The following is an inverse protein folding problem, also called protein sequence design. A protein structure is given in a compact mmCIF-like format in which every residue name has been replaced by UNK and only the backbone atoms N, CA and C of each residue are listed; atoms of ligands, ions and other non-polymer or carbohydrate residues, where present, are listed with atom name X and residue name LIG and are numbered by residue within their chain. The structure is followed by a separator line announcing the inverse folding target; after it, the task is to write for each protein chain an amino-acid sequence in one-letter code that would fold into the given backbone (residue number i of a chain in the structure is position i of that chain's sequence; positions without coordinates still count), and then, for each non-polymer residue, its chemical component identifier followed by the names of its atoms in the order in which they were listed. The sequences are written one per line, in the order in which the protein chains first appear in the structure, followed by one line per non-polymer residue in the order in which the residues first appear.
data_IF_280843266377
#
_entry.id   IF_280843266377
#
_cell.length_a   1.000
_cell.length_b   1.000
_cell.length_c   1.000
_cell.angle_alpha   90.00
_cell.angle_beta   90.00
_cell.angle_gamma   90.00
#
_symmetry.space_group_name_H-M   'P 1'
#
loop_
_entity.id
_entity.type
_entity.pdbx_description
1 polymer ?
#
# COMPACT_ATOMS: atom_id res chain seq x y z
N UNK A 1 8.29 -12.60 -14.54
CA UNK A 1 8.52 -11.25 -13.37
C UNK A 1 7.49 -10.81 -12.35
N UNK A 2 6.41 -11.22 -12.92
CA UNK A 2 5.33 -11.48 -12.21
C UNK A 2 5.57 -12.34 -10.75
N UNK A 3 5.26 -13.59 -11.45
CA UNK A 3 5.44 -14.84 -10.33
C UNK A 3 6.58 -14.24 -9.21
N UNK A 4 8.07 -13.80 -9.80
CA UNK A 4 9.01 -13.28 -8.73
C UNK A 4 8.52 -12.34 -8.15
N UNK A 5 8.03 -10.78 -8.53
CA UNK A 5 7.40 -9.79 -7.30
C UNK A 5 6.87 -10.57 -6.59
N UNK A 6 5.60 -11.52 -6.85
CA UNK A 6 4.63 -11.89 -5.66
C UNK A 6 5.00 -13.01 -4.93
N UNK A 7 5.91 -13.79 -5.54
CA UNK A 7 7.00 -14.11 -4.24
C UNK A 7 7.74 -13.56 -3.31
N UNK A 8 8.83 -12.34 -4.12
CA UNK A 8 9.29 -11.90 -2.80
C UNK A 8 8.38 -10.82 -2.16
N UNK A 9 6.78 -10.63 -2.18
CA UNK A 9 6.43 -9.56 -1.74
C UNK A 9 5.51 -10.83 -0.48
N UNK A 10 5.10 -11.87 -0.86
CA UNK A 10 5.48 -13.31 0.31
C UNK A 10 6.19 -13.23 1.05
N UNK A 11 7.38 -12.78 0.58
CA UNK A 11 8.89 -13.03 1.84
C UNK A 11 8.91 -12.31 2.89
N UNK A 12 8.76 -10.83 1.92
CA UNK A 12 8.74 -9.80 2.50
C UNK A 12 7.07 -9.76 4.03
N UNK A 13 6.71 -9.89 3.05
CA UNK A 13 5.11 -10.15 4.43
C UNK A 13 5.20 -11.05 5.29
N UNK A 14 6.06 -12.18 4.84
CA UNK A 14 5.92 -12.82 6.31
C UNK A 14 7.16 -13.25 6.98
N UNK A 15 8.19 -12.01 6.84
CA UNK A 15 9.21 -12.19 7.49
C UNK A 15 8.87 -10.69 8.55
N UNK A 16 7.48 -9.88 8.20
CA UNK A 16 6.68 -8.76 9.05
C UNK A 16 6.52 -9.50 10.53
N UNK A 17 6.96 -9.21 11.29
CA UNK A 17 6.58 -8.97 13.23
C UNK A 17 5.35 -7.82 13.06
N UNK A 18 3.92 -8.27 13.35
CA UNK A 18 2.97 -7.41 14.07
C UNK A 18 3.07 -6.75 15.42
N UNK A 19 2.71 -5.88 15.69
CA UNK A 19 3.07 -5.06 17.00
C UNK A 19 1.61 -4.47 17.46
N UNK A 20 0.71 -5.13 17.31
CA UNK A 20 -1.04 -5.34 17.77
C UNK A 20 -1.04 -4.14 18.80
N UNK A 21 0.19 -3.21 19.66
CA UNK A 21 0.20 -2.48 20.60
C UNK A 21 0.42 -1.66 20.02
N UNK A 22 0.73 -1.30 18.99
CA UNK A 22 1.18 0.38 18.47
C UNK A 22 0.38 -0.03 17.03
N UNK A 23 -0.47 1.41 16.61
CA UNK A 23 -1.26 1.33 15.36
C UNK A 23 -0.21 1.04 14.31
N UNK A 24 -1.38 -0.31 13.73
CA UNK A 24 -0.71 -0.94 12.64
C UNK A 24 -0.05 0.03 11.08
N UNK A 25 0.66 -0.54 10.81
CA UNK A 25 0.89 -0.02 9.26
C UNK A 25 0.00 -0.22 8.25
N UNK A 26 -0.66 -0.05 7.63
CA UNK A 26 -0.90 -0.45 6.16
C UNK A 26 -0.67 -1.50 5.31
N UNK A 27 0.67 -1.20 5.39
CA UNK A 27 1.57 -2.29 4.58
C UNK A 27 2.22 -3.06 5.50
N UNK A 28 3.05 -4.47 5.60
CA UNK A 28 3.55 -5.22 5.92
C UNK A 28 4.92 -5.07 5.58
N UNK A 29 5.46 -3.97 5.70
CA UNK A 29 7.03 -3.51 5.42
C UNK A 29 7.97 -3.08 5.71
N UNK A 30 8.57 -3.65 6.97
CA UNK A 30 9.58 -3.23 7.50
C UNK A 30 10.54 -2.59 6.98
N UNK A 31 10.66 -1.05 7.12
CA UNK A 31 12.06 -0.48 6.10
C UNK A 31 13.18 -0.74 7.19
N UNK A 32 14.05 -1.17 5.98
CA UNK A 32 15.56 -1.13 6.69
C UNK A 32 16.31 -0.21 7.50
N UNK A 33 16.44 0.24 8.13
CA UNK A 33 17.65 1.37 8.41
C UNK A 33 19.31 0.88 8.17
N UNK A 34 19.68 -0.17 7.51
CA UNK A 34 20.69 0.00 7.09
C UNK A 34 20.99 0.53 5.71
N UNK A 35 21.87 1.53 5.69
CA UNK A 35 22.56 2.23 4.37
C UNK A 35 23.13 1.60 3.27
N UNK A 36 21.86 0.90 2.57
CA UNK A 36 22.44 0.10 1.04
C UNK A 36 22.64 1.35 0.50
N UNK A 37 24.19 0.80 -0.46
CA UNK A 37 24.51 1.41 -1.31
C UNK A 37 23.54 1.68 -2.73
N UNK A 38 23.34 2.62 -3.28
CA UNK A 38 22.63 2.71 -4.47
C UNK A 38 22.65 1.41 -5.75
N UNK A 39 21.72 1.06 -5.36
CA UNK A 39 21.73 -0.28 -6.47
C UNK A 39 21.80 -1.35 -5.61
N UNK A 40 22.37 -1.74 -4.66
CA UNK A 40 22.56 -2.76 -3.89
C UNK A 40 21.07 -3.89 -4.30
N UNK A 41 20.53 -4.51 -4.73
CA UNK A 41 19.41 -5.13 -4.58
C UNK A 41 19.53 -6.39 -3.20
N UNK A 42 18.56 -6.54 -2.42
CA UNK A 42 18.46 -6.86 -1.02
C UNK A 42 17.74 -8.39 -1.50
N UNK A 43 16.84 -8.32 -2.24
CA UNK A 43 16.34 -9.88 -2.09
C UNK A 43 16.79 -10.24 -3.69
N UNK A 44 16.30 -11.44 -4.21
CA UNK A 44 16.74 -12.05 -4.79
C UNK A 44 15.49 -12.57 -6.16
N UNK A 45 14.53 -12.24 -5.78
CA UNK A 45 13.02 -12.32 -6.32
C UNK A 45 12.57 -11.31 -6.87
N UNK A 46 12.85 -9.87 -6.10
CA UNK A 46 12.91 -9.21 -6.41
C UNK A 46 13.67 -8.30 -7.80
N UNK A 47 14.90 -8.67 -7.87
CA UNK A 47 16.59 -8.55 -8.77
C UNK A 47 15.57 -9.54 -9.78
N UNK A 48 15.61 -10.39 -9.87
CA UNK A 48 14.73 -11.42 -10.73
C UNK A 48 13.60 -10.23 -11.70
N UNK A 49 12.69 -10.48 -10.46
CA UNK A 49 12.00 -9.16 -11.30
C UNK A 49 12.26 -7.93 -12.08
N UNK A 50 12.91 -7.27 -11.64
CA UNK A 50 13.25 -5.96 -12.34
C UNK A 50 14.35 -6.44 -13.62
N UNK A 51 14.93 -7.85 -13.38
CA UNK A 51 15.72 -8.16 -14.69
C UNK A 51 14.52 -8.01 -15.91
N UNK A 52 13.33 -8.67 -15.42
CA UNK A 52 12.74 -9.49 -16.55
C UNK A 52 11.80 -8.18 -17.14
N UNK A 53 11.26 -7.32 -15.93
CA UNK A 53 10.84 -6.27 -16.30
C UNK A 53 12.04 -5.12 -17.92
N UNK A 54 13.05 -4.95 -17.04
CA UNK A 54 14.30 -4.18 -18.15
C UNK A 54 14.39 -4.75 -19.15
N UNK A 55 14.57 -6.98 -19.80
CA UNK A 55 14.41 -6.99 -20.63
C UNK A 55 12.85 -6.75 -21.25
N UNK A 56 12.06 -6.84 -21.57
CA UNK A 56 10.95 -6.47 -21.30
C UNK A 56 10.80 -5.31 -22.01
N UNK A 57 11.11 -4.15 -21.34
CA UNK A 57 11.56 -2.89 -21.97
C UNK A 57 12.56 -3.00 -22.57
N UNK A 58 13.62 -3.40 -22.78
CA UNK A 58 14.47 -3.50 -24.18
C UNK A 58 14.11 -3.84 -25.26
N UNK A 59 13.41 -5.47 -25.15
CA UNK A 59 13.33 -6.38 -27.02
C UNK A 59 12.14 -5.75 -26.61
N UNK A 60 11.12 -5.15 -26.64
CA UNK A 60 9.96 -4.85 -27.02
C UNK A 60 9.45 -3.63 -27.20
N UNK A 61 10.15 -2.73 -26.76
CA UNK A 61 10.32 -1.21 -27.04
C UNK A 61 9.69 -1.15 -28.45
N UNK A 62 8.85 -0.38 -29.02
CA UNK A 62 8.70 0.22 -30.40
C UNK A 62 8.35 1.53 -30.54
N UNK A 63 9.75 2.42 -29.88
CA UNK A 63 9.54 3.71 -30.05
C UNK A 63 9.91 4.26 -31.67
N UNK A 64 8.50 4.70 -32.42
CA UNK A 64 8.79 5.05 -33.23
C UNK A 64 8.33 6.18 -33.25
N UNK A 65 9.00 7.34 -33.69
CA UNK A 65 8.99 9.02 -34.27
C UNK A 65 8.48 9.85 -32.43
N UNK A 66 9.40 9.03 -31.96
CA UNK A 66 9.59 9.16 -30.07
C UNK A 66 7.91 8.71 -29.47
N UNK A 67 6.92 8.35 -30.38
CA UNK A 67 5.84 7.52 -29.59
C UNK A 67 6.13 6.16 -29.34
N UNK A 68 5.69 5.81 -28.15
CA UNK A 68 5.71 4.25 -27.88
C UNK A 68 4.28 3.43 -28.50
N UNK A 69 4.79 2.69 -28.91
CA UNK A 69 3.67 1.32 -30.21
C UNK A 69 3.44 0.43 -29.09
N UNK A 70 4.08 -0.19 -28.55
CA UNK A 70 3.84 -1.63 -27.70
C UNK A 70 3.39 -0.63 -26.39
N UNK A 71 1.99 -1.42 -26.27
CA UNK A 71 0.66 -0.83 -25.26
C UNK A 71 1.44 -1.58 -23.65
N UNK A 72 2.21 -2.50 -23.62
CA UNK A 72 2.56 -3.39 -22.61
C UNK A 72 3.67 -2.95 -21.81
N UNK A 73 4.09 -1.71 -22.51
CA UNK A 73 5.52 -1.12 -22.07
C UNK A 73 5.27 0.03 -20.52
N UNK A 74 3.98 0.25 -20.44
CA UNK A 74 3.81 0.98 -19.33
C UNK A 74 3.64 -0.10 -18.21
N UNK A 75 3.00 -1.56 -18.64
CA UNK A 75 3.00 -2.48 -17.31
C UNK A 75 4.25 -2.86 -17.36
N UNK A 76 5.50 -2.94 -18.10
CA UNK A 76 6.72 -3.75 -17.72
C UNK A 76 7.66 -2.33 -17.00
N UNK A 77 7.10 -0.86 -16.82
CA UNK A 77 7.76 -0.40 -16.15
C UNK A 77 6.62 -0.17 -14.83
N UNK A 78 5.68 -0.36 -14.41
CA UNK A 78 4.70 -0.08 -13.24
C UNK A 78 5.65 -1.65 -12.44
N UNK A 79 5.97 -2.55 -13.43
CA UNK A 79 6.62 -4.21 -12.58
C UNK A 79 7.75 -3.85 -12.06
N UNK A 80 8.59 -3.05 -13.10
CA UNK A 80 10.31 -2.23 -12.31
C UNK A 80 9.93 -1.37 -11.75
N UNK A 81 9.03 -0.38 -10.89
CA UNK A 81 8.83 0.50 -9.95
C UNK A 81 8.23 -0.74 -8.52
N UNK A 82 7.62 -1.17 -8.78
CA UNK A 82 6.77 -2.44 -7.75
C UNK A 82 7.97 -3.31 -7.12
N UNK A 83 8.67 -3.83 -8.33
CA UNK A 83 10.37 -4.47 -7.92
C UNK A 83 10.85 -3.40 -7.00
N UNK A 84 11.33 -2.64 -7.52
CA UNK A 84 12.30 -1.51 -6.67
C UNK A 84 11.81 -1.17 -5.73
N UNK A 85 10.24 -0.76 -5.48
CA UNK A 85 9.80 -0.60 -4.46
C UNK A 85 9.95 -1.42 -3.37
N UNK A 86 9.75 -2.71 -3.39
CA UNK A 86 9.85 -3.82 -2.68
C UNK A 86 11.14 -4.09 -2.06
N UNK A 87 11.91 -3.74 -3.19
CA UNK A 87 13.26 -3.90 -2.30
C UNK A 87 13.92 -2.57 -1.57
N UNK A 88 13.61 -1.89 -1.20
CA UNK A 88 13.51 -0.42 -0.84
C UNK A 88 14.57 0.46 -1.30
N UNK A 89 14.11 0.50 -2.67
CA UNK A 89 15.09 1.12 -3.59
C UNK A 89 14.07 2.52 -4.33
N UNK A 90 13.57 3.41 -2.76
CA UNK A 90 12.05 3.94 -3.42
C UNK A 90 12.53 4.86 -4.43
N UNK A 91 14.07 5.76 -4.52
CA UNK A 91 14.29 6.75 -5.58
C UNK A 91 14.27 6.31 -7.25
N UNK A 92 14.65 5.11 -7.16
CA UNK A 92 14.50 4.15 -8.66
C UNK A 92 13.16 3.98 -8.53
N UNK A 93 12.05 3.31 -8.05
CA UNK A 93 10.84 3.08 -7.83
C UNK A 93 10.28 5.00 -8.49
N UNK A 94 10.20 5.93 -7.56
CA UNK A 94 9.57 7.07 -8.02
C UNK A 94 10.02 7.44 -9.38
N UNK A 95 11.17 7.00 -10.04
CA UNK A 95 11.91 7.19 -11.19
C UNK A 95 10.57 6.39 -12.25
N UNK A 96 10.58 5.45 -12.17
CA UNK A 96 9.78 4.12 -12.99
C UNK A 96 8.43 4.54 -13.02
N UNK A 97 7.53 5.11 -12.03
CA UNK A 97 5.95 5.65 -11.87
C UNK A 97 6.67 6.92 -12.56
N UNK A 98 7.01 7.86 -12.40
CA UNK A 98 7.07 9.22 -13.19
C UNK A 98 7.54 8.78 -14.84
N UNK A 99 8.24 8.03 -14.99
CA UNK A 99 8.08 7.72 -16.36
C UNK A 99 7.03 7.16 -17.09
N UNK A 100 6.10 6.74 -16.13
CA UNK A 100 4.71 6.37 -17.43
C UNK A 100 3.56 7.32 -17.07
N UNK A 101 3.88 8.01 -15.66
CA UNK A 101 3.15 9.43 -16.13
C UNK A 101 3.33 10.43 -16.89
N UNK A 102 4.60 10.81 -17.33
CA UNK A 102 5.29 11.38 -18.57
C UNK A 102 5.26 10.95 -19.72
N UNK A 103 5.29 9.56 -20.19
CA UNK A 103 5.47 9.23 -21.28
C UNK A 103 4.02 8.27 -21.87
N UNK A 104 3.30 7.64 -20.77
CA UNK A 104 1.90 7.18 -20.93
C UNK A 104 0.76 7.39 -20.10
N UNK A 105 0.32 9.21 -20.61
CA UNK A 105 -0.65 9.69 -19.61
C UNK A 105 -1.96 8.92 -19.85
N UNK A 106 -1.91 8.30 -21.06
CA UNK A 106 -3.46 7.54 -21.88
C UNK A 106 -3.25 5.61 -21.26
N UNK A 107 -2.29 5.68 -20.71
CA UNK A 107 -2.15 4.26 -20.14
C UNK A 107 -3.74 3.53 -19.47
N UNK A 108 -4.26 2.85 -19.38
CA UNK A 108 -4.92 2.03 -18.43
C UNK A 108 -4.18 1.44 -17.13
N UNK A 109 -2.85 1.73 -17.01
CA UNK A 109 -2.17 1.68 -15.76
C UNK A 109 -1.97 2.70 -14.66
N UNK A 110 -2.38 3.96 -15.42
CA UNK A 110 -2.02 5.71 -15.16
C UNK A 110 -2.77 5.59 -13.67
N UNK A 111 -3.79 5.12 -12.94
CA UNK A 111 -4.19 4.91 -11.84
C UNK A 111 -3.24 4.30 -10.95
N UNK A 112 -2.99 3.36 -11.31
CA UNK A 112 -1.18 2.39 -10.30
C UNK A 112 -0.68 3.09 -10.22
N UNK A 113 -0.08 3.80 -10.93
CA UNK A 113 1.28 4.35 -11.28
C UNK A 113 1.34 5.51 -10.61
N UNK A 114 0.34 6.14 -9.91
CA UNK A 114 -0.42 7.54 -9.56
C UNK A 114 -0.19 7.23 -8.27
N UNK A 115 -0.91 5.68 -7.44
CA UNK A 115 -1.12 5.60 -6.17
C UNK A 115 0.25 5.04 -5.73
N UNK A 116 1.18 4.33 -6.58
CA UNK A 116 2.29 3.57 -6.57
C UNK A 116 3.39 4.55 -6.35
N UNK A 117 3.15 5.91 -6.74
CA UNK A 117 4.24 6.78 -6.82
C UNK A 117 4.08 7.55 -5.41
N UNK A 118 2.69 7.98 -4.76
CA UNK A 118 2.33 8.66 -3.78
C UNK A 118 2.72 7.15 -2.56
N UNK A 119 2.45 6.17 -2.96
CA UNK A 119 2.89 5.39 -1.56
C UNK A 119 4.24 4.71 -1.76
N UNK A 120 5.50 5.36 -2.49
CA UNK A 120 6.79 5.84 -2.67
C UNK A 120 7.08 6.83 -1.67
N UNK A 121 6.21 7.83 -2.24
CA UNK A 121 6.14 9.52 -1.66
C UNK A 121 6.48 9.16 -0.07
N UNK A 122 5.05 8.48 0.74
CA UNK A 122 4.98 8.33 1.89
C UNK A 122 6.15 7.98 2.57
N UNK A 123 6.78 6.40 1.74
CA UNK A 123 8.00 5.42 2.04
C UNK A 123 9.48 6.69 1.79
N UNK A 124 8.90 7.78 1.38
CA UNK A 124 10.55 8.88 1.73
C UNK A 124 9.88 10.03 2.54
N UNK A 125 8.93 10.04 3.12
CA UNK A 125 8.39 10.89 4.44
C UNK A 125 7.82 12.19 3.60
N UNK A 126 7.57 12.10 2.25
CA UNK A 126 6.77 12.89 1.55
C UNK A 126 5.07 12.94 1.78
N UNK A 127 4.87 12.94 2.91
CA UNK A 127 3.37 12.91 3.31
C UNK A 127 2.58 13.79 2.84
N UNK A 128 2.71 14.90 3.18
CA UNK A 128 1.68 16.15 2.69
C UNK A 128 2.18 16.46 0.97
N UNK A 129 2.49 15.71 0.62
CA UNK A 129 2.41 15.76 -1.11
C UNK A 129 1.42 14.56 -1.61
N UNK A 130 1.95 13.22 -0.64
CA UNK A 130 1.27 12.34 -1.11
C UNK A 130 -0.18 12.81 -0.91
N UNK A 131 -0.97 12.79 0.71
CA UNK A 131 -1.80 13.35 1.08
C UNK A 131 -2.60 14.25 -0.51
N UNK A 132 -1.90 15.43 -0.49
CA UNK A 132 -2.29 16.23 -1.62
C UNK A 132 -2.74 15.93 -2.92
N UNK A 133 -1.82 14.85 -3.58
CA UNK A 133 -1.94 14.44 -4.81
C UNK A 133 -2.98 13.36 -4.52
N UNK A 134 -3.12 11.79 -3.55
CA UNK A 134 -4.16 10.80 -3.15
C UNK A 134 -5.56 11.98 -3.41
N UNK A 135 -5.86 12.70 -2.39
CA UNK A 135 -7.25 13.47 -2.61
C UNK A 135 -7.55 13.93 -3.71
N UNK A 136 -6.49 14.05 -4.91
CA UNK A 136 -7.18 13.97 -6.21
C UNK A 136 -7.55 13.08 -6.79
N UNK A 137 -6.36 12.46 -6.82
CA UNK A 137 -6.78 10.56 -7.32
C UNK A 137 -8.02 10.47 -6.74
N UNK A 138 -8.50 10.13 -6.00
CA UNK A 138 -10.00 9.97 -5.14
C UNK A 138 -11.28 10.53 -5.62
N UNK A 139 -11.04 11.76 -6.13
CA UNK A 139 -12.05 12.74 -7.15
C UNK A 139 -12.02 11.87 -8.15
N UNK A 140 -11.07 11.21 -8.95
CA UNK A 140 -11.21 10.72 -10.65
C UNK A 140 -12.75 10.03 -10.43
N UNK A 141 -13.54 10.02 -11.22
CA UNK A 141 -14.57 8.90 -11.42
C UNK A 141 -13.88 7.65 -12.17
N UNK A 142 -12.93 7.84 -13.02
CA UNK A 142 -12.31 6.57 -13.32
C UNK A 142 -12.04 5.31 -12.51
N UNK A 143 -11.62 5.50 -11.31
CA UNK A 143 -10.97 5.10 -10.20
C UNK A 143 -11.78 3.89 -10.11
N UNK A 144 -11.60 2.32 -10.37
CA UNK A 144 -11.80 0.81 -10.03
C UNK A 144 -12.08 0.59 -8.34
N UNK A 145 -12.88 -0.20 -8.24
CA UNK A 145 -12.65 -0.15 -6.75
C UNK A 145 -11.47 -0.56 -5.69
N UNK A 146 -10.83 -1.63 -6.46
CA UNK A 146 -9.50 -1.96 -5.69
C UNK A 146 -8.06 -0.60 -5.82
N UNK A 147 -8.57 0.29 -6.95
CA UNK A 147 -7.56 1.93 -6.71
C UNK A 147 -8.05 2.86 -5.94
N UNK A 148 -9.13 2.61 -5.74
CA UNK A 148 -10.14 3.43 -4.52
C UNK A 148 -9.88 3.02 -3.51
N UNK A 149 -9.93 1.49 -3.37
CA UNK A 149 -8.97 1.31 -1.68
C UNK A 149 -7.53 1.64 -1.41
N UNK A 150 -6.96 1.29 -2.34
CA UNK A 150 -5.97 1.46 -2.24
C UNK A 150 -5.09 2.86 -1.90
N UNK A 151 -5.76 3.61 -2.93
CA UNK A 151 -5.67 5.41 -2.87
C UNK A 151 -5.83 5.66 -1.41
N UNK A 152 -7.03 5.00 -0.87
CA UNK A 152 -7.61 5.66 0.48
C UNK A 152 -6.79 4.79 1.47
N UNK A 153 -6.48 3.49 1.68
CA UNK A 153 -5.54 3.54 2.13
C UNK A 153 -3.93 3.83 2.52
N UNK A 154 -3.41 4.27 1.63
CA UNK A 154 -2.19 5.01 1.43
C UNK A 154 -2.56 6.00 2.36
N UNK A 155 -3.84 6.97 1.87
CA UNK A 155 -3.97 8.48 2.52
C UNK A 155 -4.22 8.31 4.05
N UNK A 156 -4.81 6.84 4.25
CA UNK A 156 -4.80 7.06 6.07
C UNK A 156 -3.10 6.92 6.44
N UNK A 157 -2.39 6.08 6.12
CA UNK A 157 -1.26 5.72 6.04
C UNK A 157 -0.58 7.57 6.20
N UNK A 158 -0.84 8.03 4.71
CA UNK A 158 0.49 9.73 5.23
C UNK A 158 -0.56 10.19 6.35
N UNK A 159 -1.86 10.19 6.69
CA UNK A 159 -2.48 11.11 7.79
C UNK A 159 -1.90 10.62 9.51
N UNK A 160 -1.93 9.06 9.51
CA UNK A 160 -1.17 8.05 10.40
C UNK A 160 0.54 8.98 10.79
N UNK A 161 1.29 8.94 9.63
CA UNK A 161 2.39 9.18 9.75
C UNK A 161 2.97 10.96 10.16
N UNK A 162 1.39 11.87 9.97
CA UNK A 162 1.88 12.97 10.34
C UNK A 162 0.92 13.44 11.66
N UNK A 163 0.78 12.19 11.99
CA UNK A 163 0.12 12.45 13.58
C UNK A 163 -1.47 13.32 13.64
N UNK A 164 -2.27 12.81 12.38
CA UNK A 164 -3.78 13.51 12.02
C UNK A 164 -4.54 11.82 12.69
N UNK A 165 -4.52 11.60 13.37
CA UNK A 165 -5.34 10.23 13.59
C UNK A 165 -6.69 10.29 12.91
N UNK A 166 -7.75 11.55 13.53
CA UNK A 166 -9.09 11.89 13.08
C UNK A 166 -9.32 11.92 11.44
N UNK A 167 -8.06 12.46 10.98
CA UNK A 167 -7.94 12.61 9.44
C UNK A 167 -7.92 11.28 8.64
N UNK A 168 -7.47 10.20 9.34
CA UNK A 168 -7.18 8.78 8.64
C UNK A 168 -8.59 7.92 9.08
N UNK A 169 -9.26 8.03 9.76
CA UNK A 169 -10.61 7.10 9.72
C UNK A 169 -11.46 7.24 8.64
N UNK A 170 -11.62 7.98 7.64
CA UNK A 170 -12.55 7.89 6.72
C UNK A 170 -11.90 7.52 5.83
N UNK A 171 -10.56 7.65 4.98
CA UNK A 171 -10.23 6.90 4.12
C UNK A 171 -9.54 5.61 4.42
N UNK A 172 -9.39 5.10 5.71
CA UNK A 172 -9.20 3.93 6.45
C UNK A 172 -10.39 2.70 6.21
N UNK A 173 -11.59 3.40 6.45
CA UNK A 173 -13.01 2.64 6.54
C UNK A 173 -13.25 2.83 5.06
N UNK A 174 -12.88 3.61 3.68
CA UNK A 174 -13.23 3.29 2.68
C UNK A 174 -12.63 2.63 1.75
N UNK A 175 -10.87 2.72 2.17
CA UNK A 175 -10.47 1.29 1.97
C UNK A 175 -11.09 -0.42 1.95
N UNK A 176 -11.17 -0.23 3.32
CA UNK A 176 -11.90 -1.47 4.32
C UNK A 176 -13.32 -2.08 3.24
N UNK A 177 -14.11 -0.73 3.21
CA UNK A 177 -15.11 -1.11 1.72
C UNK A 177 -14.63 -1.52 0.28
N UNK A 178 -14.04 -0.99 -0.42
CA UNK A 178 -13.71 -1.09 -1.09
C UNK A 178 -12.64 -2.64 -1.77
N UNK A 179 -11.94 -2.34 -0.66
CA UNK A 179 -11.10 -3.82 -0.88
C UNK A 179 -11.64 -5.04 -1.04
N UNK A 180 -11.13 -5.88 -2.17
CA UNK A 180 -11.45 -7.65 -2.56
C UNK A 180 -11.03 -8.38 -1.48
N UNK A 181 -9.70 -8.03 -1.31
CA UNK A 181 -8.62 -8.80 -0.60
C UNK A 181 -9.32 -8.49 1.25
N UNK A 182 -9.70 -9.89 1.77
CA UNK A 182 -10.37 -10.06 3.07
C UNK A 182 -9.08 -9.86 3.90
N UNK A 183 -7.83 -10.48 3.85
CA UNK A 183 -6.66 -9.65 4.53
C UNK A 183 -6.38 -8.60 4.82
N UNK A 184 -6.50 -7.60 3.81
CA UNK A 184 -6.06 -6.49 3.76
C UNK A 184 -7.27 -5.63 4.60
N UNK A 185 -8.80 -6.38 4.15
CA UNK A 185 -10.12 -5.94 4.69
C UNK A 185 -10.10 -5.59 6.42
N UNK A 186 -9.65 -7.12 7.21
CA UNK A 186 -9.59 -7.10 8.08
C UNK A 186 -8.45 -6.31 9.11
N UNK A 187 -7.26 -6.19 8.28
CA UNK A 187 -6.43 -4.87 8.51
C UNK A 187 -6.47 -3.85 8.58
N UNK A 188 -7.28 -3.42 7.80
CA UNK A 188 -7.87 -1.91 7.89
C UNK A 188 -9.71 -1.88 8.70
N UNK A 189 -9.90 -2.63 8.93
CA UNK A 189 -10.86 -2.29 10.14
C UNK A 189 -10.51 -2.78 11.70
N UNK A 190 -8.96 -3.26 11.67
CA UNK A 190 -8.68 -3.19 13.17
C UNK A 190 -7.90 -2.01 13.22
N UNK A 191 -7.10 -1.44 12.13
CA UNK A 191 -6.32 0.47 12.36
C UNK A 191 -7.10 1.13 12.40
N UNK A 192 -8.61 1.24 12.03
CA UNK A 192 -9.61 2.00 12.45
C UNK A 192 -9.92 1.84 13.86
N UNK A 193 -10.28 0.63 14.07
CA UNK A 193 -10.31 0.34 15.39
C UNK A 193 -9.57 0.84 16.67
N UNK A 194 -8.15 1.05 16.32
CA UNK A 194 -6.92 1.12 16.90
C UNK A 194 -7.27 3.25 17.00
N UNK A 195 -7.61 3.54 15.48
CA UNK A 195 -7.11 5.05 15.58
C UNK A 195 -8.61 5.55 16.64
N UNK A 196 -9.70 4.70 16.56
CA UNK A 196 -11.04 5.16 17.39
C UNK A 196 -10.50 4.99 18.70
N UNK A 197 -9.64 4.08 19.36
CA UNK A 197 -9.26 4.22 20.93
C UNK A 197 -8.45 5.46 21.12
N UNK A 198 -7.49 5.97 20.05
CA UNK A 198 -6.31 6.70 20.27
C UNK A 198 -7.47 8.02 20.33
N UNK A 199 -8.24 7.88 19.51
CA UNK A 199 -9.19 9.49 19.88
C UNK A 199 -10.38 8.89 20.87
N UNK A 200 -10.02 7.90 22.17
CA UNK A 200 -11.33 7.70 22.78
C UNK A 200 -12.51 7.72 23.02
N UNK A 201 -13.13 7.14 21.90
CA UNK A 201 -14.02 7.09 20.40
C UNK A 201 -14.22 5.21 20.84
N UNK A 202 -14.71 4.75 21.94
CA UNK A 202 -15.19 3.55 22.56
C UNK A 202 -16.03 2.45 21.28
N UNK A 203 -16.68 2.97 21.08
CA UNK A 203 -18.18 2.56 20.72
C UNK A 203 -17.41 2.19 19.61
N UNK A 204 -17.02 3.20 18.64
CA UNK A 204 -16.99 3.28 17.15
C UNK A 204 -15.22 2.12 17.04
N UNK A 205 -14.72 2.37 17.71
CA UNK A 205 -13.90 1.09 18.17
C UNK A 205 -14.51 -0.30 18.10
N UNK A 206 -15.38 -0.39 18.94
CA UNK A 206 -15.80 -2.00 19.14
C UNK A 206 -16.59 -2.04 18.14
N UNK A 207 -17.20 -1.13 17.46
CA UNK A 207 -17.84 -1.51 15.82
C UNK A 207 -16.73 -1.75 15.02
N UNK A 208 -15.62 -0.70 14.81
CA UNK A 208 -14.69 -1.93 13.55
C UNK A 208 -14.10 -3.19 14.32
N UNK A 209 -14.05 -3.08 15.70
CA UNK A 209 -13.43 -4.16 15.53
C UNK A 209 -14.35 -5.67 15.64
N UNK A 210 -15.84 -5.10 15.51
CA UNK A 210 -16.84 -6.58 15.41
C UNK A 210 -16.69 -6.61 13.99
N UNK A 211 -16.34 -5.72 12.71
CA UNK A 211 -16.55 -6.11 11.75
C UNK A 211 -14.97 -6.91 11.26
N UNK A 212 -13.93 -7.65 12.14
CA UNK A 212 -12.91 -7.70 12.12
C UNK A 212 -13.34 -9.16 12.52
N UNK A 213 -13.93 -9.69 13.75
CA UNK A 213 -14.58 -10.35 13.80
C UNK A 213 -15.56 -11.32 13.14
N UNK A 214 -16.57 -10.61 12.53
CA UNK A 214 -17.33 -11.13 11.52
C UNK A 214 -16.58 -11.87 10.39
N UNK A 215 -15.68 -10.67 10.00
CA UNK A 215 -14.60 -11.77 9.13
C UNK A 215 -14.16 -12.86 9.19
N UNK A 216 -14.48 -13.62 10.41
CA UNK A 216 -13.75 -14.96 10.94
C UNK A 216 -12.58 -15.07 10.53
N UNK A 217 -12.62 -16.70 9.51
CA UNK A 217 -11.84 -17.04 8.85
C UNK A 217 -11.56 -16.84 7.49
N UNK A 218 -12.07 -15.58 7.05
CA UNK A 218 -11.42 -14.85 5.92
C UNK A 218 -10.67 -14.06 6.04
N UNK A 219 -10.04 -13.37 7.23
CA UNK A 219 -9.06 -13.34 7.86
C UNK A 219 -7.88 -13.85 8.15
N UNK A 220 -6.78 -13.17 8.83
CA UNK A 220 -5.49 -13.81 9.66
C UNK A 220 -5.85 -13.92 10.85
N UNK A 221 -5.86 -15.08 11.69
CA UNK A 221 -6.24 -15.63 13.18
C UNK A 221 -6.17 -14.33 14.59
N UNK A 222 -5.06 -14.05 13.83
CA UNK A 222 -4.32 -12.79 14.35
C UNK A 222 -5.38 -11.49 15.00
N UNK A 223 -5.44 -10.99 13.66
CA UNK A 223 -6.55 -9.81 14.08
C UNK A 223 -7.75 -10.59 14.58
N UNK A 224 -8.46 -11.74 14.44
CA UNK A 224 -9.69 -11.61 15.79
C UNK A 224 -9.40 -11.56 17.06
N UNK A 225 -8.47 -12.17 17.58
CA UNK A 225 -7.93 -12.81 18.45
C UNK A 225 -7.69 -11.29 19.42
N UNK A 226 -6.65 -10.47 18.48
CA UNK A 226 -6.50 -9.31 18.64
C UNK A 226 -8.14 -8.64 19.06
N UNK A 227 -8.89 -8.47 18.20
CA UNK A 227 -9.93 -7.13 18.07
C UNK A 227 -10.53 -7.90 19.36
N UNK A 228 -10.70 -9.01 19.59
CA UNK A 228 -11.01 -9.85 20.62
C UNK A 228 -10.64 -9.36 22.15
N UNK A 229 -9.56 -8.91 22.02
CA UNK A 229 -8.59 -8.88 23.18
C UNK A 229 -8.69 -6.98 23.57
N UNK A 230 -8.99 -6.30 22.25
CA UNK A 230 -8.89 -4.88 22.16
C UNK A 230 -10.73 -4.66 23.04
N UNK A 231 -11.69 -5.18 22.68
CA UNK A 231 -12.97 -5.46 23.01
C UNK A 231 -12.95 -5.97 24.50
N UNK A 232 -12.98 -6.47 25.08
CA UNK A 232 -12.50 -6.50 26.60
C UNK A 232 -11.31 -5.66 27.42
N UNK A 233 -10.52 -5.22 27.17
CA UNK A 233 -9.78 -3.90 27.62
C UNK A 233 -10.94 -2.72 27.88
N UNK A 234 -11.71 -2.34 26.62
CA UNK A 234 -12.44 -1.11 26.55
C UNK A 234 -13.45 -1.36 28.06
N UNK A 235 -13.80 -2.92 28.09
CA UNK A 235 -14.73 -3.12 28.79
C UNK A 235 -14.53 -2.73 30.13
N UNK A 236 -13.48 -3.32 30.78
CA UNK A 236 -12.77 -3.18 31.84
C UNK A 236 -12.64 -1.71 32.39
N UNK A 237 -12.18 -0.45 31.79
CA UNK A 237 -12.10 0.49 31.99
C UNK A 237 -13.48 1.32 32.24
N UNK A 238 -14.44 0.70 32.89
CA UNK A 238 -15.97 1.36 32.88
C UNK A 238 -16.18 1.50 34.07
N UNK A 239 -15.62 0.62 34.79
CA UNK A 239 -16.15 -0.22 36.01
C UNK A 239 -15.03 1.27 37.23
#
# INVERSE_FOLDING_TARGET
GGLALEQGKQEVAGSYNENFWDILPVERMQISEEISLPGTVKNESFKLAEEKATKAIQKHSMLIEGKENNPQIDEAYLMLGKARYFDQRFFPALEAFNYILHKYPASNTINHAQIWREKTNIRLQNNKLAIKNLKRIIKAETLKDQDRADANAMLAQAYINISHPDSAIIPIRTAAEYTSNNDEKGRYYYIQGQLYNLLKQRDSANYAFDEVIELNRKTPREYLVNSQIEKTRTLNFAT
#
